data_IF_692048518676
#
_entry.id   IF_692048518676
#
_cell.length_a   1.000
_cell.length_b   1.000
_cell.length_c   1.000
_cell.angle_alpha   90.00
_cell.angle_beta   90.00
_cell.angle_gamma   90.00
#
_symmetry.space_group_name_H-M   'P 1'
#
loop_
_entity.id
_entity.type
_entity.pdbx_description
1 polymer ?
#
# COMPACT_ATOMS: atom_id res chain seq x y z
N UNK A 1 2.88 27.48 -6.75
CA UNK A 1 1.46 26.67 -6.14
C UNK A 1 1.68 25.21 -7.15
N UNK A 2 2.20 24.29 -5.83
CA UNK A 2 2.57 22.85 -7.05
C UNK A 2 0.81 22.15 -6.99
N UNK A 3 0.62 21.11 -8.31
CA UNK A 3 -0.81 20.69 -8.43
C UNK A 3 -0.27 19.28 -8.30
N UNK A 4 -0.86 18.51 -7.13
CA UNK A 4 -0.75 16.90 -7.44
C UNK A 4 -1.75 16.30 -7.18
N UNK A 5 -2.20 15.48 -8.00
CA UNK A 5 -2.82 14.29 -8.24
C UNK A 5 -2.81 12.91 -7.36
N UNK A 6 -3.40 12.34 -6.75
CA UNK A 6 -3.46 11.04 -5.70
C UNK A 6 -3.97 10.34 -6.28
N UNK A 7 -3.43 8.95 -6.94
CA UNK A 7 -4.37 7.78 -6.83
C UNK A 7 -4.26 6.66 -6.01
N UNK A 8 -5.00 5.84 -5.25
CA UNK A 8 -4.67 5.01 -4.14
C UNK A 8 -5.92 3.85 -4.43
N UNK A 9 -5.85 3.00 -5.81
CA UNK A 9 -6.23 1.78 -5.87
C UNK A 9 -6.22 0.81 -4.91
N UNK A 10 -7.27 0.00 -4.19
CA UNK A 10 -7.92 -0.99 -3.07
C UNK A 10 -8.44 -1.94 -4.59
N UNK A 11 -9.14 -3.00 -3.45
CA UNK A 11 -9.87 -3.94 -4.22
C UNK A 11 -10.61 -3.93 -4.99
N UNK A 12 -11.79 -3.25 -4.08
CA UNK A 12 -13.44 -3.04 -4.28
C UNK A 12 -13.72 -1.17 -4.51
N UNK A 13 -12.35 -0.59 -4.59
CA UNK A 13 -12.07 0.65 -4.93
C UNK A 13 -11.38 1.76 -5.09
N UNK A 14 -11.38 2.47 -5.67
CA UNK A 14 -10.27 3.73 -6.15
C UNK A 14 -10.66 4.82 -5.61
N UNK A 15 -9.32 5.08 -4.45
CA UNK A 15 -9.46 6.54 -3.65
C UNK A 15 -8.62 7.75 -4.35
N UNK A 16 -8.86 8.70 -4.76
CA UNK A 16 -7.93 9.72 -5.22
C UNK A 16 -8.18 11.25 -4.92
N UNK A 17 -6.89 12.06 -4.78
CA UNK A 17 -7.19 13.46 -3.71
C UNK A 17 -6.12 14.04 -5.05
N UNK A 18 -6.58 15.78 -4.94
CA UNK A 18 -6.23 16.66 -5.61
C UNK A 18 -4.92 17.35 -4.39
N UNK A 19 -4.62 17.76 -4.50
CA UNK A 19 -3.72 18.82 -3.54
C UNK A 19 -3.09 19.86 -4.37
N UNK A 20 -3.08 21.25 -3.46
CA UNK A 20 -2.15 22.81 -4.23
C UNK A 20 -1.39 22.60 -2.93
N UNK A 21 -0.02 22.57 -3.04
CA UNK A 21 0.70 22.65 -2.47
C UNK A 21 0.02 20.99 -0.77
N UNK A 22 0.11 21.68 0.16
CA UNK A 22 0.11 20.69 1.24
C UNK A 22 -1.72 20.35 1.32
N UNK A 23 -2.07 21.47 1.03
CA UNK A 23 -3.56 21.19 0.84
C UNK A 23 -4.75 20.46 0.12
N UNK A 24 -5.34 19.69 0.80
CA UNK A 24 -6.44 18.55 -0.15
C UNK A 24 -7.30 19.55 -0.38
N UNK A 25 -7.64 20.36 -1.56
CA UNK A 25 -8.76 20.73 -2.36
C UNK A 25 -9.94 19.56 -2.65
N UNK A 26 -9.70 18.55 -2.72
CA UNK A 26 -10.65 17.56 -3.20
C UNK A 26 -10.04 16.12 -3.27
N UNK A 27 -11.34 14.91 -2.52
CA UNK A 27 -10.92 13.58 -2.58
C UNK A 27 -11.92 13.63 -2.93
N UNK A 28 -11.89 12.22 -3.17
CA UNK A 28 -13.70 11.00 -3.64
C UNK A 28 -12.79 9.94 -3.54
N UNK A 29 -13.75 8.89 -3.00
CA UNK A 29 -13.84 7.35 -3.49
C UNK A 29 -14.82 6.72 -4.11
N UNK A 30 -14.29 6.17 -5.77
CA UNK A 30 -14.90 5.31 -6.92
C UNK A 30 -15.27 3.96 -6.05
N UNK A 31 -16.14 3.60 -6.20
CA UNK A 31 -16.29 1.96 -5.70
C UNK A 31 -17.09 1.07 -6.84
N UNK A 32 -16.39 0.23 -6.27
CA UNK A 32 -17.22 -1.18 -7.52
C UNK A 32 -17.35 -2.17 -6.91
N UNK A 33 -18.83 -2.43 -7.59
CA UNK A 33 -19.78 -3.74 -7.46
C UNK A 33 -18.93 -5.38 -7.85
N UNK A 34 -19.19 -5.73 -6.76
CA UNK A 34 -18.42 -7.34 -7.48
C UNK A 34 -18.95 -7.70 -8.58
N UNK A 35 -20.21 -7.33 -9.00
CA UNK A 35 -20.14 -7.81 -10.51
C UNK A 35 -19.53 -6.82 -11.19
N UNK A 36 -19.32 -6.03 -11.16
CA UNK A 36 -18.56 -5.13 -12.17
C UNK A 36 -17.20 -5.37 -12.62
N UNK A 37 -16.58 -5.59 -11.23
CA UNK A 37 -15.24 -7.02 -10.92
C UNK A 37 -15.06 -8.34 -11.71
N UNK A 38 -16.29 -8.58 -11.82
CA UNK A 38 -16.55 -10.39 -11.79
C UNK A 38 -15.85 -10.78 -13.51
N UNK A 39 -16.29 -9.89 -14.22
CA UNK A 39 -15.86 -10.42 -16.00
C UNK A 39 -13.91 -10.35 -15.86
N UNK A 40 -13.41 -9.43 -14.98
CA UNK A 40 -11.84 -9.09 -14.69
C UNK A 40 -11.03 -10.70 -14.35
N UNK A 41 -9.69 -11.49 -15.24
CA UNK A 41 -9.63 -12.27 -14.45
C UNK A 41 -8.17 -12.17 -13.71
N UNK A 42 -7.85 -10.93 -13.58
CA UNK A 42 -6.33 -10.66 -13.00
C UNK A 42 -6.68 -8.85 -13.18
N UNK A 43 -6.11 -8.39 -11.66
CA UNK A 43 -5.95 -6.92 -11.75
C UNK A 43 -6.02 -6.03 -12.62
N UNK A 44 -4.95 -6.55 -13.69
CA UNK A 44 -4.86 -5.50 -14.99
C UNK A 44 -5.45 -5.48 -15.98
N UNK A 45 -6.26 -6.28 -15.90
CA UNK A 45 -7.62 -5.86 -16.79
C UNK A 45 -8.91 -5.19 -16.30
N UNK A 46 -8.58 -4.68 -14.71
CA UNK A 46 -9.60 -3.54 -14.56
C UNK A 46 -8.66 -2.33 -14.66
N UNK A 47 -7.64 -2.15 -15.51
CA UNK A 47 -6.90 -0.72 -15.68
C UNK A 47 -7.72 0.37 -16.58
N UNK A 48 -8.26 -0.45 -17.18
CA UNK A 48 -9.19 0.81 -18.06
C UNK A 48 -10.49 1.20 -17.46
N UNK A 49 -11.33 0.42 -17.02
CA UNK A 49 -12.47 0.66 -16.18
C UNK A 49 -11.86 1.23 -15.35
N UNK A 50 -11.02 1.34 -14.18
CA UNK A 50 -10.25 2.48 -13.23
C UNK A 50 -9.56 3.51 -13.59
N UNK A 51 -9.18 4.00 -15.25
CA UNK A 51 -9.05 4.90 -15.91
C UNK A 51 -10.01 5.78 -16.34
N UNK A 52 -10.73 5.03 -16.88
CA UNK A 52 -12.24 5.47 -17.32
C UNK A 52 -12.70 6.43 -16.40
N UNK A 53 -12.91 6.04 -15.05
CA UNK A 53 -13.63 6.47 -13.97
C UNK A 53 -13.22 7.52 -13.40
N UNK A 54 -11.52 7.82 -13.15
CA UNK A 54 -10.96 8.64 -13.08
C UNK A 54 -10.83 9.97 -13.84
N UNK A 55 -10.64 9.30 -15.24
CA UNK A 55 -10.69 11.05 -16.48
C UNK A 55 -12.15 11.53 -16.69
N UNK A 56 -13.19 10.73 -16.14
CA UNK A 56 -14.58 11.16 -16.46
C UNK A 56 -14.63 11.77 -14.66
N UNK A 57 -14.31 11.81 -13.87
CA UNK A 57 -14.18 12.12 -12.51
C UNK A 57 -13.31 13.84 -12.53
N UNK A 58 -12.17 13.48 -12.89
CA UNK A 58 -11.34 14.87 -13.44
C UNK A 58 -11.77 15.77 -13.86
N UNK A 59 -12.80 15.20 -14.86
CA UNK A 59 -13.37 16.42 -16.15
C UNK A 59 -14.45 16.83 -15.58
N UNK A 60 -15.29 15.90 -14.66
CA UNK A 60 -16.75 16.54 -13.57
C UNK A 60 -16.01 17.50 -12.86
N UNK A 61 -14.82 17.30 -11.53
CA UNK A 61 -14.79 18.03 -10.73
C UNK A 61 -13.48 18.76 -10.60
N UNK A 62 -12.55 18.77 -11.51
CA UNK A 62 -11.65 19.46 -11.56
C UNK A 62 -11.15 20.09 -12.74
N UNK A 63 -12.08 20.75 -14.03
CA UNK A 63 -12.66 20.79 -15.05
C UNK A 63 -11.03 21.71 -15.42
N UNK A 64 -10.46 21.81 -16.33
CA UNK A 64 -9.23 22.53 -17.16
C UNK A 64 -8.15 22.90 -15.81
N UNK A 65 -7.55 21.91 -14.80
CA UNK A 65 -6.75 21.88 -14.19
C UNK A 65 -5.46 20.71 -14.72
N UNK A 66 -4.44 21.83 -14.82
CA UNK A 66 -3.21 20.80 -15.20
C UNK A 66 -2.09 20.36 -13.80
N UNK A 67 -1.66 19.18 -13.73
CA UNK A 67 -1.09 18.53 -12.95
C UNK A 67 0.07 18.73 -12.72
N UNK A 68 1.03 19.39 -11.88
CA UNK A 68 2.36 19.42 -12.31
C UNK A 68 2.97 18.24 -12.03
N UNK A 69 2.59 17.06 -11.24
CA UNK A 69 2.94 15.78 -11.07
C UNK A 69 1.65 14.53 -10.24
N UNK A 70 1.78 12.90 -11.03
CA UNK A 70 0.64 12.45 -9.94
C UNK A 70 1.47 11.17 -9.29
N UNK A 71 0.65 11.30 -8.79
CA UNK A 71 1.36 10.14 -7.89
C UNK A 71 0.51 8.78 -7.02
N UNK A 72 0.69 7.75 -7.55
CA UNK A 72 0.03 6.16 -7.31
C UNK A 72 0.20 5.80 -5.94
N UNK A 73 -0.41 4.87 -5.46
CA UNK A 73 0.28 4.19 -4.17
C UNK A 73 0.91 3.11 -4.71
N UNK A 74 2.19 3.15 -4.30
CA UNK A 74 2.97 1.73 -4.71
C UNK A 74 2.97 0.52 -4.83
N UNK A 75 2.65 -0.57 -5.52
CA UNK A 75 2.29 -2.05 -5.60
C UNK A 75 3.38 -2.68 -4.95
N UNK A 76 3.38 -3.97 -4.88
CA UNK A 76 4.15 -5.47 -4.55
C UNK A 76 5.24 -5.25 -5.46
N UNK A 77 5.95 -4.30 -5.57
CA UNK A 77 7.91 -4.01 -5.99
C UNK A 77 8.61 -5.27 -4.99
N UNK A 78 9.97 -5.62 -6.07
CA UNK A 78 10.78 -6.17 -4.95
C UNK A 78 11.31 -5.04 -3.73
N UNK A 79 12.12 -5.62 -3.06
CA UNK A 79 12.35 -4.29 -2.07
C UNK A 79 12.89 -3.31 -2.45
N UNK A 80 12.69 -2.55 -2.24
CA UNK A 80 13.13 -0.56 -2.55
C UNK A 80 13.26 0.17 -1.63
N UNK A 81 14.21 0.95 -1.69
CA UNK A 81 14.41 2.73 -1.00
C UNK A 81 12.85 3.29 -0.64
N UNK A 82 13.17 3.83 0.44
CA UNK A 82 11.94 4.74 1.00
C UNK A 82 11.44 5.82 0.00
N UNK A 83 10.22 6.73 0.05
CA UNK A 83 10.39 7.42 -0.90
C UNK A 83 9.62 7.66 -2.06
N UNK A 84 9.46 8.67 -2.83
CA UNK A 84 8.96 8.65 -4.17
C UNK A 84 10.16 7.96 -5.22
N UNK A 85 9.71 7.12 -6.46
CA UNK A 85 10.18 6.15 -7.21
C UNK A 85 9.42 6.55 -8.25
N UNK A 86 10.00 7.16 -9.31
CA UNK A 86 9.73 7.87 -10.73
C UNK A 86 9.25 6.21 -11.39
N UNK A 87 8.17 6.43 -11.99
CA UNK A 87 7.12 5.61 -13.07
C UNK A 87 7.59 5.62 -14.16
N UNK A 88 8.51 4.58 -15.25
CA UNK A 88 9.11 4.40 -15.66
C UNK A 88 8.13 2.94 -16.18
N UNK A 89 8.47 2.44 -17.50
CA UNK A 89 8.15 1.37 -18.82
C UNK A 89 8.79 0.09 -17.43
N UNK A 90 9.58 0.06 -17.04
CA UNK A 90 10.64 -1.31 -16.43
C UNK A 90 9.41 -1.59 -15.14
N UNK A 91 9.24 -0.32 -14.31
CA UNK A 91 8.59 -0.25 -13.42
C UNK A 91 7.18 -0.93 -13.29
N UNK A 92 6.27 -0.20 -14.25
CA UNK A 92 5.13 -1.06 -15.03
C UNK A 92 5.17 -2.34 -15.39
N UNK A 93 6.14 -2.90 -16.39
CA UNK A 93 6.21 -4.23 -16.59
C UNK A 93 6.53 -5.14 -15.51
N UNK A 94 7.19 -5.33 -14.49
CA UNK A 94 7.54 -5.60 -12.96
C UNK A 94 6.40 -5.75 -12.32
N UNK A 95 5.58 -4.58 -12.12
CA UNK A 95 4.22 -4.49 -11.43
C UNK A 95 2.54 -5.63 -12.07
N UNK A 96 3.09 -5.41 -13.80
CA UNK A 96 2.27 -6.44 -14.39
C UNK A 96 2.59 -8.07 -14.59
N UNK A 97 3.90 -8.03 -14.87
CA UNK A 97 4.81 -9.36 -14.95
C UNK A 97 5.48 -10.01 -13.81
N UNK A 98 5.44 -9.64 -13.03
CA UNK A 98 7.28 -10.22 -11.90
C UNK A 98 6.46 -9.67 -10.75
N UNK A 99 5.02 -9.48 -9.97
CA UNK A 99 5.19 -9.14 -8.50
C UNK A 99 5.04 -9.88 -7.40
N UNK A 100 5.66 -9.31 -6.55
CA UNK A 100 5.91 -9.91 -5.41
C UNK A 100 4.29 -10.69 -4.86
N UNK A 101 3.21 -10.16 -5.12
CA UNK A 101 1.73 -10.74 -5.27
C UNK A 101 0.79 -9.63 -6.19
N UNK A 102 0.06 -10.60 -6.42
CA UNK A 102 -1.21 -9.97 -7.37
C UNK A 102 -1.81 -8.89 -6.35
N UNK A 103 -2.06 -7.80 -6.34
CA UNK A 103 -2.90 -6.86 -5.73
C UNK A 103 -3.26 -5.28 -6.29
N UNK A 104 -4.49 -4.97 -5.94
CA UNK A 104 -4.38 -3.50 -6.77
C UNK A 104 -3.89 -2.56 -6.73
N UNK A 105 -3.19 -2.27 -5.78
CA UNK A 105 -1.84 -1.00 -5.43
C UNK A 105 -0.82 -1.67 -6.95
N UNK A 106 -0.78 -2.40 -7.35
CA UNK A 106 -0.20 -2.81 -8.44
C UNK A 106 -0.70 -2.08 -10.03
N UNK A 107 -2.00 -1.72 -9.75
CA UNK A 107 -2.39 -0.58 -10.72
C UNK A 107 -1.65 0.87 -10.82
N UNK A 108 -1.50 0.88 -9.23
CA UNK A 108 -1.01 2.88 -9.09
C UNK A 108 0.06 3.33 -9.63
N UNK A 109 0.94 2.71 -10.36
CA UNK A 109 2.02 3.01 -11.25
C UNK A 109 1.75 3.12 -12.74
N UNK A 110 0.70 2.43 -13.53
CA UNK A 110 0.01 2.48 -14.87
C UNK A 110 -1.01 3.78 -14.93
N UNK A 111 -1.96 4.02 -13.44
CA UNK A 111 -2.85 4.66 -13.82
C UNK A 111 -2.58 6.12 -13.09
N UNK A 112 -0.88 6.43 -12.23
CA UNK A 112 -0.41 7.60 -12.46
C UNK A 112 0.31 8.13 -13.92
N UNK A 113 0.91 7.32 -14.18
CA UNK A 113 1.49 7.58 -15.20
C UNK A 113 0.12 8.10 -16.72
N UNK A 114 -0.87 7.10 -16.48
CA UNK A 114 -2.24 7.64 -17.80
C UNK A 114 -2.20 9.03 -17.31
N UNK A 115 -2.61 9.00 -16.21
CA UNK A 115 -3.23 10.50 -15.72
C UNK A 115 -1.91 11.50 -16.07
N UNK A 116 -1.11 11.66 -15.55
CA UNK A 116 -0.33 12.62 -16.05
C UNK A 116 0.00 12.58 -17.41
N UNK A 117 0.39 11.97 -18.01
CA UNK A 117 -0.13 12.16 -19.51
C UNK A 117 -0.99 12.84 -20.31
N UNK A 118 -2.03 12.86 -19.51
CA UNK A 118 -3.59 12.88 -20.00
C UNK A 118 -4.08 14.67 -19.86
N UNK A 119 -3.51 14.76 -18.07
CA UNK A 119 -4.24 16.00 -17.13
C UNK A 119 -3.14 16.62 -16.86
N UNK A 120 -1.75 16.09 -16.87
CA UNK A 120 -0.43 16.51 -16.66
C UNK A 120 -0.45 18.23 -17.24
N UNK A 121 0.84 18.89 -17.32
CA UNK A 121 1.62 19.86 -17.27
C UNK A 121 2.53 18.85 -18.41
N UNK A 122 3.08 19.87 -19.59
CA UNK A 122 4.15 19.38 -20.64
C UNK A 122 5.02 18.60 -19.61
N UNK A 123 5.47 17.38 -20.39
CA UNK A 123 6.48 16.46 -19.53
C UNK A 123 6.24 15.52 -17.84
N UNK A 124 4.87 16.18 -17.17
CA UNK A 124 4.67 15.89 -16.14
C UNK A 124 4.81 14.48 -15.31
N UNK A 125 5.86 14.55 -14.27
CA UNK A 125 6.55 13.04 -13.84
C UNK A 125 4.92 12.69 -12.98
N UNK A 126 5.49 11.47 -13.49
CA UNK A 126 4.43 10.39 -12.94
C UNK A 126 5.12 9.02 -11.64
N UNK A 127 4.89 9.05 -10.13
CA UNK A 127 5.54 8.65 -9.08
C UNK A 127 4.51 7.53 -8.33
N UNK A 128 5.63 6.68 -7.91
CA UNK A 128 4.64 5.94 -6.54
C UNK A 128 5.21 6.42 -5.64
N UNK A 129 4.81 5.82 -4.35
CA UNK A 129 5.28 6.18 -3.17
C UNK A 129 5.06 5.39 -1.87
N UNK A 130 6.41 5.46 -1.27
CA UNK A 130 6.62 4.07 -0.17
C UNK A 130 5.79 2.98 -0.63
N UNK A 131 6.31 2.01 -1.39
CA UNK A 131 5.28 0.98 -1.67
C UNK A 131 5.15 0.15 -0.38
N UNK A 132 4.55 -1.16 0.15
CA UNK A 132 4.50 -1.96 0.98
C UNK A 132 5.75 -2.66 1.24
N UNK A 133 6.50 -2.37 -0.05
CA UNK A 133 8.13 -3.35 0.05
C UNK A 133 9.06 -2.45 0.30
N UNK A 134 8.93 -1.20 0.89
CA UNK A 134 10.45 -0.13 1.42
C UNK A 134 10.91 -1.17 2.55
N UNK A 135 12.24 -1.23 2.02
CA UNK A 135 13.12 -1.98 3.43
C UNK A 135 14.05 -1.33 3.25
N UNK A 136 14.31 -1.03 4.33
CA UNK A 136 15.34 -0.08 5.51
C UNK A 136 15.94 -0.61 6.39
N UNK A 137 15.16 -2.12 6.43
CA UNK A 137 15.76 -2.71 7.90
C UNK A 137 17.40 -3.36 8.00
N UNK A 138 17.63 -2.94 9.32
CA UNK A 138 19.42 -3.45 9.64
C UNK A 138 18.97 -4.88 9.39
N UNK A 139 20.16 -5.31 8.99
CA UNK A 139 20.32 -6.82 9.38
C UNK A 139 20.67 -7.59 10.34
N UNK A 140 20.31 -7.18 11.58
CA UNK A 140 19.96 -7.75 12.82
C UNK A 140 18.55 -7.76 12.87
N UNK A 141 17.63 -7.11 12.52
CA UNK A 141 16.12 -6.91 12.34
C UNK A 141 15.67 -8.42 11.32
N UNK A 142 16.39 -8.59 10.63
CA UNK A 142 16.30 -9.59 9.30
C UNK A 142 16.17 -10.88 9.98
N UNK A 143 17.06 -11.14 11.48
CA UNK A 143 17.18 -12.49 12.34
C UNK A 143 15.77 -13.04 12.73
N UNK A 144 15.28 -14.25 12.48
CA UNK A 144 13.88 -15.13 13.04
C UNK A 144 14.59 -15.99 13.79
N UNK A 145 13.91 -16.79 14.58
CA UNK A 145 14.17 -17.83 14.82
C UNK A 145 14.44 -18.91 14.09
N UNK A 146 14.94 -19.29 13.12
CA UNK A 146 15.47 -20.11 12.20
C UNK A 146 16.07 -19.43 11.18
N UNK A 147 17.75 -19.83 11.00
CA UNK A 147 18.34 -19.61 9.64
C UNK A 147 18.31 -19.93 8.30
N UNK A 148 16.36 -20.66 8.28
CA UNK A 148 16.19 -21.05 6.90
C UNK A 148 15.20 -19.83 6.88
N UNK A 149 14.75 -19.21 7.24
CA UNK A 149 13.82 -17.99 7.28
C UNK A 149 13.83 -16.60 8.08
N UNK A 150 13.93 -15.50 7.13
CA UNK A 150 14.74 -14.14 7.41
C UNK A 150 13.47 -13.46 7.51
N UNK A 151 13.17 -12.19 8.06
CA UNK A 151 12.31 -11.85 8.22
C UNK A 151 12.52 -10.89 7.44
N UNK A 152 11.28 -10.10 6.77
CA UNK A 152 11.12 -9.57 5.56
C UNK A 152 10.03 -8.26 5.63
N UNK A 153 10.80 -6.84 5.12
CA UNK A 153 10.11 -5.60 5.50
C UNK A 153 8.96 -5.84 4.73
N UNK A 154 8.09 -6.27 4.96
CA UNK A 154 6.46 -5.95 4.09
C UNK A 154 5.12 -5.46 5.34
N UNK A 155 5.15 -4.25 5.06
CA UNK A 155 3.93 -3.42 6.19
C UNK A 155 3.47 -2.43 5.20
N UNK A 156 2.81 -1.67 5.97
CA UNK A 156 2.18 -0.08 5.67
C UNK A 156 3.53 1.17 5.56
N UNK A 157 4.49 0.50 5.04
CA UNK A 157 4.98 1.48 5.17
C UNK A 157 4.86 3.07 4.72
N UNK A 158 4.23 3.24 4.13
CA UNK A 158 3.44 4.32 3.41
C UNK A 158 2.70 5.70 4.84
N UNK A 159 1.78 4.61 4.93
CA UNK A 159 1.21 5.41 6.54
C UNK A 159 2.17 5.76 7.79
N UNK A 160 3.09 4.21 7.82
CA UNK A 160 3.76 4.48 9.27
C UNK A 160 4.95 5.51 8.80
N UNK A 161 5.53 5.95 7.76
CA UNK A 161 6.29 6.59 7.25
C UNK A 161 5.92 8.63 7.24
N UNK A 162 4.65 8.22 6.88
CA UNK A 162 3.69 9.67 6.59
C UNK A 162 3.44 10.38 8.20
N UNK A 163 3.21 9.05 9.06
CA UNK A 163 3.01 9.65 10.69
C UNK A 163 4.03 9.65 11.53
N UNK A 164 5.01 8.92 11.00
CA UNK A 164 6.51 9.41 11.81
C UNK A 164 6.95 11.12 11.44
N UNK A 165 6.85 11.43 9.85
CA UNK A 165 7.22 12.26 9.71
C UNK A 165 6.03 13.42 10.43
N UNK A 166 4.65 13.57 10.35
CA UNK A 166 4.21 14.45 10.94
C UNK A 166 4.12 14.56 12.25
N UNK A 167 4.35 13.34 13.05
CA UNK A 167 4.81 13.41 14.42
C UNK A 167 6.43 14.32 14.81
N UNK A 168 7.09 14.21 13.89
CA UNK A 168 8.41 14.98 13.90
C UNK A 168 8.58 16.10 13.94
N UNK A 169 7.60 16.88 12.81
CA UNK A 169 6.69 18.18 12.39
C UNK A 169 6.26 18.79 13.39
N UNK A 170 5.21 18.14 14.17
CA UNK A 170 4.37 18.01 15.13
C UNK A 170 5.35 18.84 16.66
N UNK A 171 6.77 17.76 16.84
CA UNK A 171 7.25 18.03 17.89
C UNK A 171 8.75 18.97 17.55
N UNK A 172 8.25 19.87 16.09
CA UNK A 172 9.30 20.92 15.78
C UNK A 172 11.05 20.11 15.77
N UNK A 173 11.09 18.68 15.82
CA UNK A 173 12.20 17.98 15.22
C UNK A 173 12.78 17.90 13.90
N UNK A 174 13.56 17.64 13.00
CA UNK A 174 13.56 16.93 12.03
C UNK A 174 13.33 15.67 12.21
N UNK A 175 13.03 14.37 11.07
CA UNK A 175 12.88 12.94 11.25
C UNK A 175 13.86 12.49 11.33
N UNK A 176 15.04 13.18 11.12
CA UNK A 176 16.30 12.26 11.02
C UNK A 176 16.76 12.30 12.74
N UNK A 177 16.56 13.19 13.10
CA UNK A 177 16.93 13.55 14.88
C UNK A 177 15.60 12.35 15.99
N UNK A 178 15.15 11.95 14.99
CA UNK A 178 14.18 11.49 16.09
C UNK A 178 14.16 10.07 16.22
N UNK A 179 13.36 9.12 16.98
CA UNK A 179 12.86 7.68 17.52
C UNK A 179 11.74 7.56 16.88
N UNK A 180 11.01 6.59 16.66
CA UNK A 180 9.45 6.65 16.45
C UNK A 180 9.52 5.25 16.50
N UNK A 181 8.27 4.81 17.26
CA UNK A 181 7.91 3.55 17.11
C UNK A 181 6.57 3.84 16.60
N UNK A 182 5.93 3.12 15.74
CA UNK A 182 4.62 3.25 14.33
C UNK A 182 3.95 2.03 14.37
N UNK A 183 2.61 2.06 14.78
CA UNK A 183 1.93 1.00 14.97
C UNK A 183 0.73 1.12 13.88
N UNK A 184 0.38 0.66 13.26
CA UNK A 184 -0.66 1.03 11.65
C UNK A 184 -1.72 -0.17 12.21
N UNK A 185 -2.94 0.16 12.54
CA UNK A 185 -4.27 -0.71 12.92
C UNK A 185 -4.71 -0.40 11.62
N UNK A 186 -5.53 -1.55 11.54
CA UNK A 186 -6.67 -1.56 10.70
C UNK A 186 -7.08 -3.23 9.82
N UNK A 187 -7.30 -3.52 9.04
CA UNK A 187 -8.16 -4.13 8.44
C UNK A 187 -6.80 -5.84 8.06
N UNK A 188 -5.63 -4.66 7.75
CA UNK A 188 -3.87 -5.84 8.82
C UNK A 188 -3.71 -4.85 9.69
N UNK A 189 -2.42 -5.28 10.39
CA UNK A 189 -1.66 -4.34 11.40
C UNK A 189 -0.70 -4.34 11.13
N UNK A 190 1.06 -3.43 11.48
CA UNK A 190 1.41 -3.71 11.47
C UNK A 190 2.61 -2.91 12.60
N UNK A 191 4.42 -3.11 12.51
CA UNK A 191 4.58 -2.14 13.65
C UNK A 191 6.05 -1.91 12.91
N UNK A 192 6.27 -0.74 12.98
CA UNK A 192 7.90 -0.29 12.89
C UNK A 192 8.57 0.36 13.65
N UNK A 193 9.94 0.79 13.64
CA UNK A 193 10.92 1.09 14.17
C UNK A 193 11.32 1.67 13.34
N UNK A 194 11.48 3.51 13.77
CA UNK A 194 12.86 4.32 12.84
C UNK A 194 13.63 5.35 13.85
N UNK A 195 14.58 4.94 12.93
CA UNK A 195 15.91 5.49 13.68
C UNK A 195 16.36 6.49 12.73
N UNK A 196 17.00 7.32 12.89
CA UNK A 196 18.47 8.39 11.90
C UNK A 196 17.67 8.68 10.34
N UNK A 197 16.35 8.84 10.79
CA UNK A 197 15.11 9.27 9.29
C UNK A 197 15.24 7.82 8.55
N UNK A 198 14.81 6.50 9.14
CA UNK A 198 15.07 5.37 8.19
C UNK A 198 13.94 4.43 8.97
N UNK A 199 13.30 3.69 8.40
CA UNK A 199 12.60 2.14 9.03
C UNK A 199 13.44 1.49 9.21
N UNK A 200 14.25 1.35 10.54
CA UNK A 200 15.00 0.34 10.56
C UNK A 200 14.72 -1.28 10.92
N UNK A 201 13.63 -1.44 11.60
CA UNK A 201 12.64 -2.82 11.53
C UNK A 201 11.21 -2.65 11.45
N UNK A 202 10.60 -3.85 10.79
CA UNK A 202 9.21 -4.09 10.38
C UNK A 202 8.72 -5.10 10.94
N UNK A 203 7.62 -4.94 11.80
CA UNK A 203 6.81 -5.92 12.33
C UNK A 203 5.51 -6.28 11.14
N UNK A 204 5.59 -7.26 10.41
CA UNK A 204 4.57 -7.95 9.31
C UNK A 204 3.26 -8.36 10.32
N UNK A 205 2.17 -8.24 9.28
CA UNK A 205 0.94 -8.78 9.30
C UNK A 205 0.99 -9.64 10.23
N UNK A 206 1.76 -10.69 9.59
CA UNK A 206 1.87 -12.39 10.22
C UNK A 206 2.65 -12.19 11.57
N UNK A 207 2.95 -11.36 11.68
CA UNK A 207 4.18 -11.20 13.40
C UNK A 207 3.61 -10.96 14.42
N UNK A 208 2.80 -9.47 14.13
CA UNK A 208 1.99 -8.73 15.14
C UNK A 208 0.86 -9.04 15.34
N UNK A 209 0.09 -8.99 16.75
CA UNK A 209 -1.23 -8.95 17.31
C UNK A 209 -2.29 -9.17 15.82
N UNK A 210 -3.13 -9.95 16.34
CA UNK A 210 -4.12 -9.90 15.41
C UNK A 210 -4.69 -8.52 14.80
N UNK A 211 -5.35 -8.35 13.60
CA UNK A 211 -6.22 -7.34 13.12
C UNK A 211 -7.81 -7.50 12.84
N UNK A 212 -8.40 -6.90 12.21
CA UNK A 212 -10.01 -7.25 11.97
C UNK A 212 -10.42 -8.44 10.82
N UNK A 213 -9.33 -8.67 10.02
CA UNK A 213 -9.60 -9.52 9.26
C UNK A 213 -8.15 -11.00 9.33
N UNK A 214 -6.92 -10.40 10.12
CA UNK A 214 -5.74 -11.53 9.89
C UNK A 214 -5.20 -11.91 11.01
N UNK A 215 -5.22 -13.10 11.16
CA UNK A 215 -4.48 -13.91 12.71
C UNK A 215 -3.21 -13.07 13.34
N UNK A 216 -2.46 -12.18 12.50
CA UNK A 216 -1.82 -11.82 13.19
C UNK A 216 -0.65 -13.42 13.40
N UNK A 217 0.44 -12.71 14.10
CA UNK A 217 1.06 -14.57 15.16
C UNK A 217 0.49 -15.05 15.54
N UNK A 218 0.17 -16.67 15.16
CA UNK A 218 -0.39 -18.06 16.07
C UNK A 218 0.51 -18.74 16.73
N UNK A 219 -0.02 -19.54 17.28
CA UNK A 219 1.09 -20.21 18.46
C UNK A 219 1.05 -21.35 17.09
N UNK A 220 2.84 -21.11 16.95
CA UNK A 220 2.82 -22.01 15.60
C UNK A 220 3.15 -23.84 15.66
N UNK A 221 2.81 -24.35 16.74
CA UNK A 221 2.31 -25.88 17.00
C UNK A 221 0.90 -25.82 16.42
N UNK A 222 0.14 -25.36 16.40
CA UNK A 222 -1.43 -25.23 16.68
C UNK A 222 -1.38 -25.22 14.81
N UNK A 223 -1.16 -24.01 14.20
CA UNK A 223 -0.51 -23.88 13.19
C UNK A 223 -0.14 -24.65 12.01
N UNK A 224 1.15 -25.49 12.61
CA UNK A 224 1.46 -26.52 11.63
C UNK A 224 0.81 -27.77 11.74
N UNK A 225 -0.31 -27.99 12.63
CA UNK A 225 -1.54 -29.04 12.80
C UNK A 225 -2.29 -28.71 11.18
N UNK A 226 -2.89 -27.41 12.06
CA UNK A 226 -4.11 -27.11 10.91
C UNK A 226 -3.36 -26.89 8.93
N UNK A 227 -1.91 -26.68 9.04
CA UNK A 227 -2.10 -26.81 7.42
C UNK A 227 -1.60 -28.06 7.41
N UNK A 228 -1.93 -29.15 7.57
CA UNK A 228 -1.70 -30.66 7.77
C UNK A 228 -3.28 -31.07 7.31
N UNK A 229 -4.34 -30.19 8.16
CA UNK A 229 -5.89 -30.61 7.70
C UNK A 229 -5.96 -29.98 6.90
N UNK A 230 -5.62 -29.15 6.06
CA UNK A 230 -6.21 -28.23 5.19
C UNK A 230 -5.17 -28.04 4.21
N UNK A 231 -5.87 -27.34 2.61
CA UNK A 231 -5.22 -27.08 1.64
C UNK A 231 -4.41 -25.59 2.45
N UNK A 232 -3.43 -25.39 0.96
CA UNK A 232 -2.55 -23.68 1.10
C UNK A 232 -3.96 -22.68 0.72
N UNK A 233 -4.55 -22.85 0.10
CA UNK A 233 -5.25 -22.30 -0.15
C UNK A 233 -6.49 -21.69 0.87
N UNK A 234 -7.04 -22.74 1.90
CA UNK A 234 -7.62 -22.46 2.80
C UNK A 234 -7.66 -22.05 4.31
N UNK A 235 -6.05 -22.40 4.28
CA UNK A 235 -5.07 -21.85 5.14
C UNK A 235 -4.44 -20.10 4.94
N UNK A 236 -4.46 -19.72 3.61
CA UNK A 236 -4.34 -18.41 3.42
C UNK A 236 -5.70 -17.44 3.42
N UNK A 237 -6.84 -18.02 3.22
CA UNK A 237 -7.82 -18.00 3.15
C UNK A 237 -8.06 -17.30 4.87
N UNK A 238 -7.98 -18.61 5.77
CA UNK A 238 -8.60 -18.31 7.38
C UNK A 238 -7.47 -17.12 7.96
N UNK A 239 -6.37 -17.15 7.17
CA UNK A 239 -5.25 -16.13 7.93
C UNK A 239 -5.15 -15.02 7.67
N UNK A 240 -5.64 -14.70 6.30
CA UNK A 240 -5.87 -13.20 5.76
C UNK A 240 -7.22 -12.70 5.67
N UNK A 241 -7.74 -13.48 5.25
CA UNK A 241 -9.49 -12.49 5.38
C UNK A 241 -10.17 -13.41 6.37
N UNK A 242 -10.31 -14.16 6.76
CA UNK A 242 -10.88 -14.72 8.04
C UNK A 242 -10.54 -14.92 9.34
N UNK A 243 -9.45 -14.42 9.03
CA UNK A 243 -8.75 -14.20 10.66
C UNK A 243 -9.53 -12.86 11.56
N UNK A 244 -8.53 -13.06 12.60
CA UNK A 244 -8.81 -11.48 13.65
C UNK A 244 -10.52 -11.60 13.95
N UNK A 245 -10.75 -10.48 14.17
CA UNK A 245 -12.32 -10.23 14.55
C UNK A 245 -13.19 -10.83 13.63
N UNK A 246 -13.23 -10.78 12.57
CA UNK A 246 -14.23 -11.58 11.77
C UNK A 246 -14.28 -13.05 11.82
N UNK A 247 -13.56 -13.72 12.07
CA UNK A 247 -13.27 -14.99 13.08
C UNK A 247 -14.11 -15.30 13.89
N UNK A 248 -13.86 -14.03 15.23
CA UNK A 248 -14.89 -13.94 16.47
C UNK A 248 -16.21 -13.75 16.38
N UNK A 249 -16.63 -12.45 15.71
CA UNK A 249 -17.68 -11.79 15.68
C UNK A 249 -18.62 -11.67 14.39
N UNK A 250 -18.01 -12.15 13.14
CA UNK A 250 -18.63 -12.41 11.62
C UNK A 250 -18.23 -10.71 11.28
N UNK A 251 -17.20 -9.70 11.78
CA UNK A 251 -17.21 -8.33 11.41
C UNK A 251 -15.86 -7.96 11.24
N UNK A 252 -15.45 -6.85 10.51
CA UNK A 252 -14.44 -6.42 10.51
C UNK A 252 -14.27 -4.65 10.36
N UNK A 253 -16.17 -4.60 11.17
CA UNK A 253 -16.27 -3.39 11.77
C UNK A 253 -15.43 -3.40 13.28
N UNK A 254 -13.84 -2.00 13.61
CA UNK A 254 -13.51 -2.39 15.00
C UNK A 254 -13.70 -1.22 16.08
#
# INVERSE_FOLDING_TARGET
MKKIFVINPGATSTKVAYYENTAEIFSHEITYSLEQLKPFNNIFDQLSLRLTDIESLIKEKIPNNKFDAVVGRGGLLPPVDAGAILVDENLIDCLRNSPLLEHASNLGASLAKSVAEKFGVESAPSFIYDPVTVDQMNDVARISGSSLIDRKSVGHALNMRAVAHDVAYKLNIPYESGNFIVVHVGGGSSASAHENGRMVDVISDDEVMFSSERTGGIPLKQYINLCYEKTKSEVIELTRKKGGLVSYFGTNDA
#
